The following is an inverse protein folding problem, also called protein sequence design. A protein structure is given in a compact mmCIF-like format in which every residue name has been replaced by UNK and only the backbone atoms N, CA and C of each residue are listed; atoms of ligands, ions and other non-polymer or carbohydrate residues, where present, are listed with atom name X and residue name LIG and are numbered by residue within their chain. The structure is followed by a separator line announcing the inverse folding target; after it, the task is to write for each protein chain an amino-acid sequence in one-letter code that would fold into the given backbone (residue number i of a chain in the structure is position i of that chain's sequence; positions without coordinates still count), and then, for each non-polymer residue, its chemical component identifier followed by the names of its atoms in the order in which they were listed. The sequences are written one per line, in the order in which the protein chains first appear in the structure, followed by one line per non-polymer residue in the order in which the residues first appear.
data_IF_268872679293
#
_entry.id   IF_268872679293
#
_cell.length_a   1.000
_cell.length_b   1.000
_cell.length_c   1.000
_cell.angle_alpha   90.00
_cell.angle_beta   90.00
_cell.angle_gamma   90.00
#
_symmetry.space_group_name_H-M   'P 1'
#
loop_
_entity.id
_entity.type
_entity.pdbx_description
1 polymer ?
#
# COMPACT_ATOMS: atom_id res chain seq x y z
N UNK A 1 18.39 5.92 -4.59
CA UNK A 1 18.52 6.98 -3.47
C UNK A 1 18.61 8.17 -3.69
N UNK A 2 19.54 8.36 -4.14
CA UNK A 2 19.87 10.24 -4.50
C UNK A 2 19.55 10.77 -5.14
N UNK A 3 18.63 10.04 -6.23
CA UNK A 3 18.18 10.67 -7.53
C UNK A 3 16.52 11.17 -7.25
N UNK A 4 16.21 11.21 -5.83
CA UNK A 4 14.81 11.53 -5.46
C UNK A 4 15.45 12.86 -4.37
N UNK A 5 14.85 14.09 -4.74
CA UNK A 5 15.05 15.43 -3.76
C UNK A 5 14.61 15.39 -2.19
N UNK A 6 12.81 14.95 -2.05
CA UNK A 6 12.25 15.21 -0.77
C UNK A 6 12.84 13.95 0.06
N UNK A 7 12.84 14.01 1.27
CA UNK A 7 13.56 13.35 2.39
C UNK A 7 12.42 12.69 2.48
N UNK A 8 11.14 12.76 2.71
CA UNK A 8 10.08 12.16 2.90
C UNK A 8 9.83 10.62 1.88
N UNK A 9 9.83 10.91 0.44
CA UNK A 9 10.26 9.74 -0.79
C UNK A 9 11.30 9.14 0.37
N UNK A 10 12.77 9.26 1.00
CA UNK A 10 13.88 8.36 0.72
C UNK A 10 13.21 7.95 2.16
N UNK A 11 12.75 8.40 3.18
CA UNK A 11 12.01 7.61 4.33
C UNK A 11 10.74 6.30 3.90
N UNK A 12 10.29 6.31 3.00
CA UNK A 12 9.09 6.03 2.14
C UNK A 12 9.89 4.53 1.79
N UNK A 13 11.15 5.29 0.79
CA UNK A 13 11.87 3.74 0.31
C UNK A 13 12.76 2.87 1.78
N UNK A 14 13.02 3.88 2.17
CA UNK A 14 13.74 3.38 3.31
C UNK A 14 13.03 2.41 4.10
N UNK A 15 11.68 2.43 4.98
CA UNK A 15 10.71 1.82 5.63
C UNK A 15 10.22 0.38 4.70
N UNK A 16 10.61 0.70 3.34
CA UNK A 16 10.89 -0.99 2.93
C UNK A 16 11.50 -1.82 2.77
N UNK A 17 12.44 -1.35 2.64
CA UNK A 17 13.88 -1.88 2.51
C UNK A 17 14.27 -2.73 3.62
N UNK A 18 13.80 -1.88 4.64
CA UNK A 18 14.12 -2.45 6.34
C UNK A 18 13.09 -3.96 6.51
N UNK A 19 12.23 -3.58 6.45
CA UNK A 19 10.78 -4.67 6.69
C UNK A 19 11.00 -5.91 5.89
N UNK A 20 11.52 -5.35 4.29
CA UNK A 20 11.47 -6.27 3.31
C UNK A 20 12.95 -7.48 4.08
N UNK A 21 14.03 -6.70 4.56
CA UNK A 21 15.51 -7.21 4.76
C UNK A 21 15.51 -7.73 6.43
N UNK A 22 14.56 -7.61 7.23
CA UNK A 22 14.30 -7.27 8.85
C UNK A 22 12.78 -8.14 9.30
N UNK A 23 12.00 -7.57 8.37
CA UNK A 23 10.62 -7.86 8.67
C UNK A 23 10.52 -7.17 10.08
N UNK A 24 9.56 -7.44 10.60
CA UNK A 24 8.70 -6.96 12.00
C UNK A 24 8.32 -5.18 11.88
N UNK A 25 7.87 -4.56 12.85
CA UNK A 25 6.97 -3.37 12.87
C UNK A 25 7.41 -2.33 12.40
N UNK A 26 7.10 -1.45 11.79
CA UNK A 26 7.62 0.01 11.47
C UNK A 26 6.64 0.32 12.07
N UNK A 27 6.74 1.85 12.40
CA UNK A 27 5.54 2.68 13.02
C UNK A 27 6.56 4.50 13.02
N UNK A 28 5.80 5.32 12.12
CA UNK A 28 6.00 6.73 12.26
C UNK A 28 6.15 7.25 13.16
N UNK A 29 6.85 8.27 13.52
CA UNK A 29 7.20 8.92 14.95
C UNK A 29 6.15 9.50 15.78
N UNK A 30 5.18 9.43 14.64
CA UNK A 30 3.67 10.53 15.75
C UNK A 30 2.98 9.00 15.25
N UNK A 31 2.90 8.08 15.74
CA UNK A 31 2.32 6.77 15.65
C UNK A 31 2.45 6.76 17.63
N UNK A 32 1.24 7.14 18.00
CA UNK A 32 0.74 6.26 19.16
C UNK A 32 0.19 4.78 19.36
N UNK A 33 0.80 3.79 19.40
CA UNK A 33 0.43 2.60 19.80
C UNK A 33 -0.54 2.85 21.10
N UNK A 34 -1.97 2.31 20.81
CA UNK A 34 -2.97 2.12 21.73
C UNK A 34 -3.11 0.42 22.62
N UNK A 35 -2.18 -0.16 21.77
CA UNK A 35 -2.81 -1.55 22.47
C UNK A 35 -1.19 -2.49 22.07
N UNK A 36 -0.99 -3.18 23.03
CA UNK A 36 0.00 -4.23 22.53
C UNK A 36 0.01 -4.49 21.23
N UNK A 37 1.31 -4.75 20.80
CA UNK A 37 1.92 -5.43 19.36
C UNK A 37 1.91 -6.92 19.38
N UNK A 38 2.21 -7.52 20.36
CA UNK A 38 1.72 -9.16 20.67
C UNK A 38 0.54 -9.71 20.21
N UNK A 39 -0.78 -8.75 20.69
CA UNK A 39 -1.76 -8.81 21.14
C UNK A 39 -2.85 -8.93 19.43
N UNK A 40 -1.98 -7.63 18.63
CA UNK A 40 -2.18 -7.03 17.47
C UNK A 40 -1.76 -8.05 16.14
N UNK A 41 0.22 -8.42 16.28
CA UNK A 41 0.55 -8.92 15.29
C UNK A 41 0.70 -9.82 15.67
N UNK A 42 0.13 -11.44 15.84
CA UNK A 42 0.14 -12.48 16.46
C UNK A 42 0.82 -13.31 15.31
N UNK A 43 1.56 -14.59 15.54
CA UNK A 43 2.72 -15.45 14.78
C UNK A 43 2.08 -15.57 13.40
N UNK A 44 0.62 -15.49 13.25
CA UNK A 44 -0.14 -15.92 12.24
C UNK A 44 -0.06 -14.67 11.14
N UNK A 45 0.18 -13.54 11.54
CA UNK A 45 -0.02 -12.45 10.78
C UNK A 45 1.48 -12.65 10.18
N UNK A 46 1.06 -12.76 8.67
CA UNK A 46 2.54 -12.09 7.76
C UNK A 46 2.44 -10.89 7.73
N UNK A 47 1.38 -10.29 7.36
CA UNK A 47 1.19 -8.97 6.73
C UNK A 47 0.19 -8.37 7.58
N UNK A 48 0.36 -6.83 8.21
CA UNK A 48 -0.59 -5.70 8.51
C UNK A 48 -0.50 -4.35 7.78
N UNK A 49 -1.23 -3.93 7.15
CA UNK A 49 -1.22 -2.25 7.45
C UNK A 49 -2.69 -2.02 7.36
N UNK A 50 -2.60 -0.45 7.79
CA UNK A 50 -4.04 0.70 8.12
C UNK A 50 -4.08 0.74 6.12
N UNK A 51 -5.62 0.89 6.22
CA UNK A 51 -5.82 1.31 4.76
C UNK A 51 -5.77 3.06 4.85
N UNK A 52 -5.02 3.84 3.85
CA UNK A 52 -5.54 4.94 3.37
C UNK A 52 -6.48 6.20 3.01
N UNK A 53 -6.60 7.49 3.83
CA UNK A 53 -8.00 8.19 2.95
C UNK A 53 -8.05 8.44 1.49
N UNK A 54 -6.95 8.56 0.51
CA UNK A 54 -7.19 8.68 -0.85
C UNK A 54 -7.86 7.56 -1.31
N UNK A 55 -9.02 8.50 -2.03
CA UNK A 55 -10.17 7.27 -2.79
C UNK A 55 -11.47 7.19 -1.83
N UNK A 56 -11.99 7.71 -0.89
CA UNK A 56 -12.91 7.28 0.32
C UNK A 56 -14.18 8.35 -0.52
N UNK A 57 -14.25 9.25 -1.27
CA UNK A 57 -14.92 9.93 -1.77
C UNK A 57 -15.94 9.38 -2.89
N UNK A 58 -14.88 8.99 -3.40
CA UNK A 58 -15.64 8.03 -4.56
C UNK A 58 -15.48 6.24 -4.50
N UNK A 59 -15.80 6.28 -3.10
CA UNK A 59 -15.44 4.61 -2.84
C UNK A 59 -14.59 3.56 -3.17
N UNK A 60 -12.85 4.23 -4.02
CA UNK A 60 -12.22 3.21 -4.71
C UNK A 60 -11.08 3.70 -3.95
N UNK A 61 -10.80 3.03 -2.13
CA UNK A 61 -10.08 3.15 -1.25
C UNK A 61 -8.88 2.32 -1.87
N UNK A 62 -8.12 2.78 -2.50
CA UNK A 62 -6.92 1.71 -2.92
C UNK A 62 -5.28 1.51 -2.29
N UNK A 63 -5.49 2.93 -1.88
CA UNK A 63 -3.83 3.37 -1.42
C UNK A 63 -4.00 2.82 0.58
N UNK A 64 -2.71 2.31 0.66
CA UNK A 64 -2.55 1.32 1.86
C UNK A 64 -1.41 2.76 2.82
N UNK A 65 -2.44 3.12 4.15
CA UNK A 65 -0.97 3.97 5.05
C UNK A 65 0.48 3.67 5.55
N UNK A 66 1.17 3.48 4.74
CA UNK A 66 2.80 3.17 5.02
C UNK A 66 3.13 3.53 6.31
N UNK A 67 2.93 4.25 7.24
CA UNK A 67 3.19 4.92 8.42
C UNK A 67 3.10 4.20 9.58
N UNK A 68 2.81 2.48 9.44
CA UNK A 68 2.46 1.56 10.54
C UNK A 68 2.38 0.61 9.43
N UNK A 69 3.21 -0.16 9.68
CA UNK A 69 3.49 -1.59 8.85
C UNK A 69 3.60 -2.94 9.92
N UNK A 70 3.12 -4.11 9.84
CA UNK A 70 3.91 -5.24 10.20
C UNK A 70 3.93 -6.41 9.16
N UNK A 71 5.19 -6.83 9.18
CA UNK A 71 5.71 -7.55 7.73
C UNK A 71 6.58 -9.04 8.13
N UNK A 72 6.17 -9.98 7.72
CA UNK A 72 7.45 -10.70 7.42
C UNK A 72 8.68 -10.87 6.30
N UNK A 73 9.85 -11.23 6.71
CA UNK A 73 11.06 -10.42 6.08
C UNK A 73 10.35 -11.69 4.66
N UNK A 74 11.17 -10.95 3.79
CA UNK A 74 10.96 -11.46 2.70
C UNK A 74 9.87 -11.43 1.79
N UNK A 75 8.91 -10.73 2.50
CA UNK A 75 7.25 -10.48 1.83
C UNK A 75 7.32 -10.54 0.34
N UNK A 76 6.81 -11.08 -0.36
CA UNK A 76 6.59 -10.74 -2.00
C UNK A 76 5.97 -9.31 -2.36
N UNK A 77 4.94 -8.85 -1.45
CA UNK A 77 4.73 -7.38 -0.92
C UNK A 77 5.20 -6.64 -1.14
N UNK A 78 6.24 -6.36 -0.45
CA UNK A 78 7.02 -5.27 -0.37
C UNK A 78 8.22 -5.61 -1.22
N UNK A 79 8.47 -7.11 -2.02
CA UNK A 79 9.15 -6.55 -3.24
C UNK A 79 9.11 -6.28 -4.42
N UNK A 80 7.53 -6.43 -4.15
CA UNK A 80 6.71 -5.58 -5.77
C UNK A 80 6.78 -4.57 -5.47
N UNK A 81 6.46 -3.85 -4.26
CA UNK A 81 6.66 -2.30 -4.02
C UNK A 81 7.82 -1.70 -4.37
N UNK A 82 9.32 -2.25 -4.00
CA UNK A 82 10.42 -1.99 -3.96
C UNK A 82 10.42 -2.01 -5.52
N UNK A 83 10.20 -2.91 -5.77
CA UNK A 83 10.46 -2.95 -7.89
C UNK A 83 9.93 -2.28 -8.25
N UNK A 84 8.55 -1.41 -7.86
CA UNK A 84 7.45 -0.49 -8.98
C UNK A 84 8.66 0.94 -8.49
N UNK A 85 8.94 1.27 -7.08
CA UNK A 85 9.32 2.34 -6.75
C UNK A 85 11.25 2.89 -7.53
N UNK A 86 11.40 1.34 -7.42
CA UNK A 86 12.82 1.95 -7.79
C UNK A 86 12.93 2.20 -9.63
N UNK A 87 12.04 1.68 -10.33
CA UNK A 87 11.82 1.49 -11.56
C UNK A 87 10.90 2.87 -11.69
N UNK A 88 10.31 3.18 -11.16
CA UNK A 88 9.84 4.66 -11.08
C UNK A 88 10.99 5.92 -10.85
N UNK A 89 11.36 6.15 -9.82
CA UNK A 89 12.59 6.76 -9.53
C UNK A 89 13.64 6.39 -10.97
N UNK A 90 14.34 5.58 -11.02
CA UNK A 90 15.31 5.53 -12.15
C UNK A 90 15.12 5.90 -13.37
N UNK A 91 13.87 5.84 -13.94
CA UNK A 91 12.73 6.33 -14.96
C UNK A 91 12.30 7.48 -15.02
N UNK A 92 12.62 8.27 -14.09
CA UNK A 92 11.81 9.59 -13.83
C UNK A 92 10.56 9.81 -13.84
N UNK A 93 9.60 8.29 -13.46
CA UNK A 93 8.12 8.99 -13.46
C UNK A 93 7.76 10.02 -13.23
N UNK A 94 6.81 10.51 -13.84
CA UNK A 94 5.78 11.73 -13.90
C UNK A 94 3.88 11.17 -14.09
N UNK A 95 3.25 12.25 -13.59
CA UNK A 95 1.67 11.53 -13.37
C UNK A 95 1.43 11.10 -15.36
N UNK A 96 2.14 11.13 -15.66
CA UNK A 96 1.59 10.40 -17.59
C UNK A 96 2.15 9.29 -17.36
N UNK A 97 3.69 9.00 -16.77
CA UNK A 97 4.07 8.01 -16.56
C UNK A 97 3.25 6.88 -15.92
N UNK A 98 2.92 7.23 -14.57
CA UNK A 98 1.86 7.08 -13.82
C UNK A 98 0.12 6.50 -14.21
N UNK A 99 0.00 7.22 -15.05
CA UNK A 99 -1.15 7.20 -15.78
C UNK A 99 -1.34 5.76 -16.57
N UNK A 100 -0.03 5.73 -17.25
CA UNK A 100 -0.06 4.38 -18.32
C UNK A 100 0.27 2.79 -17.42
N UNK A 101 0.73 3.24 -16.39
CA UNK A 101 1.11 2.26 -15.10
C UNK A 101 0.06 1.65 -14.62
N UNK A 102 -1.06 2.41 -15.14
CA UNK A 102 -2.73 2.62 -14.16
C UNK A 102 -3.33 1.89 -14.98
N UNK A 103 -2.94 1.45 -16.53
CA UNK A 103 -3.70 1.02 -17.56
C UNK A 103 -4.01 -0.38 -17.27
N UNK A 104 -5.16 -1.09 -17.79
CA UNK A 104 -6.46 -0.61 -19.25
C UNK A 104 -7.20 0.40 -18.45
N UNK A 105 -7.48 -0.22 -16.58
CA UNK A 105 -8.54 0.80 -16.08
C UNK A 105 -8.35 1.83 -15.06
N UNK A 106 -7.68 3.16 -15.46
CA UNK A 106 -7.15 4.04 -14.26
C UNK A 106 -8.20 4.62 -14.19
N UNK A 107 -8.17 4.79 -12.94
CA UNK A 107 -8.94 6.02 -12.14
C UNK A 107 -8.77 7.15 -11.53
N UNK A 108 -8.44 7.96 -13.17
CA UNK A 108 -7.46 9.27 -13.36
C UNK A 108 -7.98 10.62 -11.86
N UNK A 109 -9.13 10.64 -11.32
CA UNK A 109 -9.48 11.63 -10.06
C UNK A 109 -8.77 11.27 -9.20
N UNK A 110 -8.12 9.93 -8.90
CA UNK A 110 -7.24 9.09 -7.81
C UNK A 110 -5.75 10.01 -8.41
N UNK A 111 -5.34 9.48 -9.16
CA UNK A 111 -4.06 9.32 -9.17
C UNK A 111 -3.18 10.77 -9.80
N UNK A 112 -4.27 12.27 -10.59
CA UNK A 112 -3.74 13.10 -10.29
C UNK A 112 -3.61 13.99 -9.22
N UNK A 113 -4.37 13.71 -8.30
CA UNK A 113 -5.13 14.29 -7.16
C UNK A 113 -4.08 14.04 -5.96
N UNK A 114 -3.05 12.93 -5.63
CA UNK A 114 -2.26 12.33 -5.45
C UNK A 114 -1.06 11.30 -6.01
N UNK A 115 -0.60 11.87 -7.17
CA UNK A 115 0.47 11.37 -7.84
C UNK A 115 1.48 11.39 -7.00
N UNK A 116 2.04 11.62 -6.11
CA UNK A 116 2.97 12.02 -5.45
C UNK A 116 3.30 10.72 -4.33
N UNK A 117 1.84 10.53 -3.78
CA UNK A 117 1.60 9.35 -3.26
C UNK A 117 2.18 7.70 -4.35
N UNK A 118 2.03 8.06 -5.72
CA UNK A 118 2.16 6.70 -6.45
C UNK A 118 3.88 7.16 -6.75
N UNK A 119 4.39 7.70 -6.11
CA UNK A 119 6.09 7.59 -6.23
C UNK A 119 7.29 6.72 -5.23
N UNK A 120 6.28 6.92 -4.30
CA UNK A 120 7.08 5.92 -3.24
C UNK A 120 5.86 5.24 -1.72
N UNK A 121 4.93 6.29 -1.76
CA UNK A 121 3.93 6.26 -0.67
C UNK A 121 2.85 5.53 -0.84
N UNK A 122 1.85 6.00 -0.01
CA UNK A 122 0.62 4.81 0.21
C UNK A 122 -0.33 4.19 -0.74
N UNK A 123 0.04 4.47 -2.09
CA UNK A 123 -1.14 4.44 -3.38
C UNK A 123 -0.25 3.58 -4.00
N UNK A 124 1.30 3.46 -4.40
CA UNK A 124 1.97 2.30 -5.04
C UNK A 124 2.37 1.31 -3.96
N UNK A 125 2.52 1.51 -2.44
CA UNK A 125 1.97 0.23 -1.43
C UNK A 125 0.94 -0.76 -2.00
N UNK A 126 -0.34 -0.34 -1.79
CA UNK A 126 -1.69 -0.67 -2.26
C UNK A 126 -1.79 -1.26 -3.76
N UNK A 127 -1.09 -0.62 -4.36
CA UNK A 127 -0.61 -0.86 -6.21
C UNK A 127 -0.05 -2.08 -5.97
N UNK A 128 1.43 -1.98 -5.37
CA UNK A 128 2.39 -3.07 -5.27
C UNK A 128 1.21 -4.61 -4.80
N UNK A 129 0.86 -4.53 -4.07
CA UNK A 129 0.44 -5.52 -3.41
C UNK A 129 -1.00 -5.87 -4.16
N UNK A 130 -2.04 -5.00 -5.06
CA UNK A 130 -3.15 -5.16 -5.52
C UNK A 130 -2.07 -6.47 -6.85
N UNK A 131 -0.61 -5.94 -7.62
CA UNK A 131 -0.25 -5.97 -8.96
C UNK A 131 0.26 -7.28 -8.41
N UNK A 132 0.87 -7.79 -6.91
CA UNK A 132 1.30 -9.24 -6.46
C UNK A 132 -0.08 -10.02 -6.42
N UNK A 133 -1.27 -9.88 -5.99
CA UNK A 133 -2.45 -10.49 -6.03
C UNK A 133 -3.26 -10.77 -7.43
N UNK A 134 -2.58 -10.07 -9.07
CA UNK A 134 -2.66 -10.38 -9.86
C UNK A 134 -4.18 -9.39 -10.09
N UNK A 135 -4.71 -8.32 -9.38
CA UNK A 135 -5.75 -7.67 -9.57
C UNK A 135 -5.31 -6.28 -10.20
N UNK A 136 -6.37 -5.62 -10.32
CA UNK A 136 -5.53 -3.97 -10.56
C UNK A 136 -5.16 -2.79 -9.81
N UNK A 137 -3.80 -2.39 -10.07
CA UNK A 137 -3.55 -1.53 -8.94
C UNK A 137 -4.43 -0.92 -8.22
N UNK A 138 -5.45 -0.18 -8.83
CA UNK A 138 -6.62 0.71 -8.15
C UNK A 138 -7.79 0.05 -7.96
N UNK A 139 -7.74 -1.19 -7.55
CA UNK A 139 -8.61 -2.24 -7.10
C UNK A 139 -8.78 -1.47 -5.81
N UNK A 140 -10.10 -1.40 -4.82
CA UNK A 140 -10.33 -0.98 -3.83
C UNK A 140 -9.75 -2.18 -2.34
N UNK A 141 -9.39 -1.83 -1.21
CA UNK A 141 -9.37 -2.46 0.21
C UNK A 141 -10.61 -2.61 0.62
N UNK A 142 -11.08 -4.02 1.16
CA UNK A 142 -11.97 -3.78 2.58
C UNK A 142 -11.28 -3.96 4.26
N UNK A 143 -11.50 -3.71 4.51
CA UNK A 143 -10.94 -4.02 6.48
C UNK A 143 -11.04 -5.69 6.22
N UNK A 144 -10.49 -6.11 7.32
CA UNK A 144 -10.21 -7.68 7.75
C UNK A 144 -8.57 -8.04 6.67
N UNK A 145 -9.32 -9.37 7.08
CA UNK A 145 -8.68 -10.39 6.22
C UNK A 145 -8.74 -10.39 4.53
N UNK A 146 -7.20 -9.82 3.85
CA UNK A 146 -7.13 -10.35 2.51
C UNK A 146 -7.56 -11.85 1.75
N UNK A 147 -8.34 -12.02 0.81
CA UNK A 147 -8.33 -13.39 0.80
C UNK A 147 -7.50 -13.07 -0.77
N UNK A 148 -6.34 -13.90 -0.77
CA UNK A 148 -5.44 -14.14 -1.86
C UNK A 148 -5.87 -14.92 -3.04
N UNK A 149 -6.76 -15.82 -2.79
CA UNK A 149 -7.17 -16.95 -3.82
C UNK A 149 -9.24 -16.30 -4.03
N UNK A 150 -9.28 -15.18 -4.23
CA UNK A 150 -10.33 -14.47 -4.32
C UNK A 150 -11.40 -14.81 -5.64
N UNK A 151 -9.90 -14.76 -6.86
CA UNK A 151 -10.49 -14.52 -8.06
C UNK A 151 -10.62 -16.01 -8.75
N UNK A 152 -9.80 -16.92 -8.34
CA UNK A 152 -10.01 -18.53 -8.42
C UNK A 152 -11.29 -18.80 -7.73
N UNK A 153 -11.81 -18.44 -6.28
CA UNK A 153 -13.00 -18.83 -6.26
C UNK A 153 -14.05 -18.25 -6.79
N UNK A 154 -13.93 -17.18 -7.32
CA UNK A 154 -14.94 -16.34 -8.46
C UNK A 154 -14.80 -17.27 -9.50
N UNK A 155 -13.90 -17.26 -9.96
CA UNK A 155 -13.85 -18.34 -11.60
C UNK A 155 -14.58 -19.86 -11.25
N UNK A 156 -14.14 -20.59 -10.15
CA UNK A 156 -14.57 -21.87 -10.07
C UNK A 156 -16.04 -21.71 -9.63
N UNK A 157 -16.39 -20.98 -9.55
CA UNK A 157 -17.86 -20.59 -8.82
C UNK A 157 -19.09 -20.07 -9.91
N UNK A 158 -18.16 -20.10 -11.29
CA UNK A 158 -18.95 -19.50 -12.54
C UNK A 158 -19.42 -18.35 -12.85
N UNK A 159 -18.94 -16.99 -12.00
CA UNK A 159 -18.73 -15.86 -12.30
C UNK A 159 -20.36 -15.33 -12.37
N UNK A 160 -20.62 -15.10 -11.05
CA UNK A 160 -21.53 -13.99 -10.56
C UNK A 160 -21.36 -12.79 -11.16
N UNK A 161 -22.06 -12.17 -11.99
CA UNK A 161 -21.90 -10.90 -12.71
C UNK A 161 -22.43 -9.75 -11.27
N UNK A 162 -22.20 -8.62 -11.57
CA UNK A 162 -21.70 -7.45 -10.91
C UNK A 162 -22.92 -7.26 -9.92
N UNK A 163 -23.18 -7.41 -8.59
CA UNK A 163 -24.13 -7.93 -7.45
C UNK A 163 -24.04 -7.83 -6.00
N UNK A 164 -22.84 -8.87 -5.52
CA UNK A 164 -23.03 -9.21 -4.61
C UNK A 164 -21.83 -9.35 -3.44
N UNK A 165 -21.21 -8.69 -3.44
CA UNK A 165 -19.70 -8.68 -2.63
C UNK A 165 -19.83 -9.23 -1.10
N UNK A 166 -21.27 -9.18 -0.68
CA UNK A 166 -22.02 -9.52 0.40
C UNK A 166 -21.72 -11.01 0.64
N UNK A 167 -22.12 -11.56 -0.43
CA UNK A 167 -22.77 -13.07 -0.87
C UNK A 167 -21.41 -14.21 -0.38
N UNK A 168 -19.88 -13.31 -1.08
CA UNK A 168 -18.56 -13.65 -1.20
C UNK A 168 -17.73 -13.80 0.42
N UNK A 169 -18.81 -13.50 1.53
CA UNK A 169 -18.20 -13.58 2.38
C UNK A 169 -18.96 -14.63 3.48
N UNK A 170 -20.03 -15.12 2.50
CA UNK A 170 -20.34 -16.80 3.27
C UNK A 170 -19.90 -17.90 2.32
N UNK A 171 -19.41 -18.18 1.47
CA UNK A 171 -19.00 -19.08 0.65
C UNK A 171 -18.18 -19.44 1.50
N UNK A 172 -18.63 -21.27 1.42
CA UNK A 172 -17.30 -22.43 2.10
C UNK A 172 -16.39 -22.24 2.03
N UNK A 173 -15.37 -22.08 3.01
CA UNK A 173 -13.99 -22.54 2.67
C UNK A 173 -13.42 -24.05 2.65
N UNK A 174 -14.21 -24.69 2.12
CA UNK A 174 -13.93 -26.23 2.13
C UNK A 174 -13.70 -26.52 0.67
N UNK A 175 -14.13 -26.14 -0.26
CA UNK A 175 -14.07 -26.39 -2.24
C UNK A 175 -12.08 -26.28 -2.49
N UNK A 176 -11.32 -27.23 -2.26
CA UNK A 176 -10.30 -27.03 -2.59
C UNK A 176 -10.11 -26.35 -4.05
N UNK A 177 -8.65 -25.51 -3.71
CA UNK A 177 -8.90 -24.08 -4.99
C UNK A 177 -7.57 -25.16 -5.95
N UNK A 178 -7.86 -25.71 -7.19
CA UNK A 178 -6.73 -25.64 -8.29
C UNK A 178 -5.76 -24.54 -8.26
N UNK A 179 -4.53 -24.85 -7.54
CA UNK A 179 -3.14 -23.66 -7.93
C UNK A 179 -2.31 -24.37 -8.65
N UNK A 180 -1.74 -23.94 -9.49
CA UNK A 180 -0.31 -24.13 -10.08
C UNK A 180 0.80 -23.72 -9.15
N UNK A 181 1.73 -25.01 -9.27
CA UNK A 181 2.60 -25.70 -8.47
C UNK A 181 3.40 -24.49 -8.45
N UNK A 182 3.79 -23.28 -9.31
CA UNK A 182 4.51 -21.78 -9.80
C UNK A 182 3.66 -20.53 -9.51
N UNK A 183 2.78 -20.59 -8.25
CA UNK A 183 1.92 -19.62 -7.93
C UNK A 183 2.92 -18.47 -7.02
N UNK A 184 2.98 -17.22 -7.45
CA UNK A 184 3.99 -16.35 -6.37
C UNK A 184 3.42 -15.90 -5.48
N UNK A 185 2.00 -16.40 -5.24
CA UNK A 185 1.11 -16.24 -3.67
C UNK A 185 1.35 -17.04 -3.06
N UNK A 186 1.90 -18.45 -3.57
CA UNK A 186 2.52 -19.68 -2.35
C UNK A 186 3.61 -19.05 -1.50
N UNK A 187 4.11 -17.97 -2.08
CA UNK A 187 5.06 -18.12 -1.49
C UNK A 187 4.83 -16.31 -0.02
N UNK A 188 3.56 -16.16 -0.24
CA UNK A 188 3.06 -15.12 1.00
C UNK A 188 3.20 -15.71 1.99
N UNK A 189 3.99 -15.39 3.12
CA UNK A 189 3.65 -16.09 4.46
C UNK A 189 2.76 -15.25 5.45
N UNK A 190 1.74 -16.17 6.06
CA UNK A 190 0.94 -15.96 6.94
C UNK A 190 -0.64 -15.28 6.23
N UNK A 191 -1.33 -14.53 7.08
CA UNK A 191 -2.97 -13.76 6.79
C UNK A 191 -2.00 -12.40 6.73
N UNK A 192 -2.81 -11.50 5.93
CA UNK A 192 -2.69 -10.81 5.15
C UNK A 192 -4.35 -9.63 5.65
N UNK A 193 -3.83 -8.61 6.73
CA UNK A 193 -4.81 -7.83 7.66
C UNK A 193 -4.65 -6.21 7.11
N UNK A 194 -5.97 -6.02 6.60
CA UNK A 194 -6.15 -4.26 6.24
C UNK A 194 -6.63 -3.81 7.58
N UNK A 195 -6.31 -2.97 7.97
CA UNK A 195 -6.74 -2.08 9.19
C UNK A 195 -7.86 -1.17 9.17
N UNK A 196 -9.01 -1.31 9.39
CA UNK A 196 -9.48 -0.17 8.85
C UNK A 196 -9.30 1.47 9.52
N UNK A 197 -9.79 2.56 8.99
CA UNK A 197 -9.57 3.40 9.54
C UNK A 197 -10.74 4.81 9.34
N UNK A 198 -10.26 5.32 10.37
CA UNK A 198 -11.48 6.60 10.68
C UNK A 198 -10.49 7.42 11.19
N UNK A 199 -11.04 8.59 10.69
CA UNK A 199 -10.77 10.10 11.15
C UNK A 199 -11.49 11.21 11.86
N UNK A 200 -12.73 10.80 11.90
CA UNK A 200 -14.08 11.55 12.30
C UNK A 200 -14.48 11.43 14.04
N UNK A 201 -13.31 10.36 14.28
CA UNK A 201 -13.31 9.79 15.72
C UNK A 201 -12.63 10.85 16.51
N UNK A 202 -13.09 11.77 17.33
CA UNK A 202 -12.34 12.59 18.33
C UNK A 202 -10.94 13.13 18.07
N UNK A 203 -10.94 13.38 16.41
CA UNK A 203 -10.11 14.31 15.86
C UNK A 203 -8.89 14.16 15.44
N UNK A 204 -8.64 12.66 16.22
CA UNK A 204 -7.31 12.11 15.90
C UNK A 204 -7.51 10.77 14.71
N UNK A 205 -7.12 10.08 14.04
CA UNK A 205 -6.42 9.72 12.99
C UNK A 205 -6.51 8.30 13.42
N UNK A 206 -7.30 6.91 13.48
CA UNK A 206 -7.05 6.19 14.24
C UNK A 206 -7.17 4.47 13.28
N UNK A 207 -6.71 3.53 14.07
CA UNK A 207 -6.32 2.33 12.98
C UNK A 207 -7.15 1.11 13.92
N UNK A 208 -8.26 0.64 13.43
CA UNK A 208 -8.88 -0.46 14.11
C UNK A 208 -8.83 -2.17 13.61
N UNK A 209 -9.15 -2.49 14.71
CA UNK A 209 -9.05 -4.54 13.92
C UNK A 209 -10.19 -4.46 14.09
N UNK A 210 -11.55 -4.23 13.24
CA UNK A 210 -12.80 -3.90 13.50
C UNK A 210 -13.31 -5.65 13.87
N UNK A 211 -13.09 -6.44 13.39
CA UNK A 211 -13.42 -8.28 13.34
C UNK A 211 -12.77 -8.51 15.06
N UNK A 212 -11.79 -8.07 15.76
CA UNK A 212 -11.10 -8.16 17.28
C UNK A 212 -11.71 -6.77 17.96
N UNK A 213 -12.26 -6.08 17.29
CA UNK A 213 -12.81 -4.78 18.23
C UNK A 213 -11.78 -3.89 18.60
N UNK A 214 -10.16 -4.34 18.05
CA UNK A 214 -9.23 -3.77 18.80
C UNK A 214 -9.12 -2.24 18.25
N UNK A 215 -8.50 -1.70 18.89
CA UNK A 215 -8.19 -0.50 18.42
C UNK A 215 -6.56 -0.45 18.75
N UNK A 216 -5.98 -0.30 17.19
CA UNK A 216 -4.40 -1.12 17.06
C UNK A 216 -3.35 0.61 17.40
N UNK A 217 -3.24 1.41 16.81
CA UNK A 217 -2.60 2.53 16.98
C UNK A 217 -3.52 3.76 16.72
N UNK A 218 -3.32 5.24 16.41
CA UNK A 218 -3.22 6.59 16.26
C UNK A 218 -2.65 7.30 15.83
N UNK A 219 -2.94 8.35 15.49
CA UNK A 219 -1.91 9.57 14.78
C UNK A 219 -2.62 10.75 14.82
N UNK A 220 -1.98 12.27 14.06
CA UNK A 220 -2.01 13.34 13.87
C UNK A 220 -3.43 13.58 15.39
N UNK A 221 -2.47 13.47 16.10
CA UNK A 221 -3.26 14.21 17.45
C UNK A 221 -3.41 15.99 17.67
N UNK A 222 -4.94 16.27 17.94
CA UNK A 222 -5.03 18.16 17.52
C UNK A 222 -3.60 18.62 17.94
N UNK A 223 -2.74 18.52 18.85
CA UNK A 223 -1.51 19.59 19.34
C UNK A 223 -0.57 19.13 19.22
N UNK A 224 -0.25 18.43 18.08
CA UNK A 224 1.23 18.08 17.88
C UNK A 224 2.15 18.19 16.74
N UNK A 225 2.08 19.08 16.21
CA UNK A 225 2.36 19.72 15.18
C UNK A 225 3.94 20.91 15.40
N UNK A 226 4.80 20.11 15.97
CA UNK A 226 5.89 20.90 16.82
C UNK A 226 6.95 21.44 15.70
N UNK A 227 6.54 20.85 14.12
CA UNK A 227 7.29 21.46 12.68
C UNK A 227 7.43 23.13 12.60
N UNK A 228 8.74 23.38 12.82
CA UNK A 228 9.00 24.55 12.49
C UNK A 228 8.52 24.97 11.00
N UNK A 229 7.70 26.49 10.84
CA UNK A 229 7.18 26.72 9.91
C UNK A 229 7.75 26.99 8.40
N UNK A 230 9.32 26.90 8.75
CA UNK A 230 10.31 27.12 7.49
C UNK A 230 10.66 25.83 6.27
N UNK A 231 9.83 24.48 6.69
CA UNK A 231 9.96 23.15 6.17
C UNK A 231 8.76 22.58 5.64
N UNK A 232 8.45 23.39 4.22
CA UNK A 232 7.57 22.56 3.39
C UNK A 232 7.32 21.28 3.26
N UNK A 233 5.81 21.09 3.79
CA UNK A 233 5.50 19.61 3.91
C UNK A 233 5.44 19.33 2.14
N UNK A 234 5.80 17.62 1.94
CA UNK A 234 5.63 17.36 0.62
C UNK A 234 4.40 17.18 -0.15
N UNK A 235 3.58 17.13 0.28
CA UNK A 235 1.87 17.24 0.09
C UNK A 235 2.22 18.81 -1.11
N UNK A 236 2.77 19.74 -0.84
CA UNK A 236 2.99 21.07 -1.31
C UNK A 236 3.43 21.11 -2.15
N UNK A 237 4.43 19.82 -2.38
CA UNK A 237 5.50 19.61 -3.62
C UNK A 237 4.48 19.22 -5.09
N UNK A 238 3.26 19.13 -4.55
CA UNK A 238 2.81 19.03 -6.10
C UNK A 238 2.06 20.54 -6.10
N UNK A 239 2.80 20.70 -7.93
CA UNK A 239 2.73 22.23 -8.07
C UNK A 239 1.63 22.62 -8.52
N UNK A 240 0.85 23.92 -8.34
CA UNK A 240 -0.27 24.20 -8.58
C UNK A 240 -0.87 24.20 -10.18
N UNK A 241 0.36 24.48 -10.67
CA UNK A 241 0.62 23.95 -12.38
C UNK A 241 2.00 23.85 -13.12
N UNK A 242 1.77 22.49 -13.64
CA UNK A 242 2.86 22.10 -14.75
C UNK A 242 2.19 20.26 -14.02
N UNK A 243 3.46 19.34 -14.56
CA UNK A 243 3.25 17.81 -14.80
C UNK A 243 4.13 17.48 -13.72
N UNK A 244 3.37 16.45 -12.92
CA UNK A 244 4.09 16.14 -12.26
C UNK A 244 5.47 15.22 -12.27
N UNK A 245 6.79 15.11 -11.42
CA UNK A 245 7.68 14.46 -11.63
C UNK A 245 8.64 15.47 -12.63
N UNK A 246 8.25 16.51 -13.00
CA UNK A 246 8.87 17.74 -14.43
C UNK A 246 10.28 18.52 -13.03
N UNK A 247 9.59 19.13 -12.12
CA UNK A 247 10.43 19.83 -11.59
C UNK A 247 10.39 19.12 -10.08
N UNK A 248 11.25 19.69 -8.89
CA UNK A 248 11.64 19.50 -7.73
C UNK A 248 11.10 18.22 -7.23
N UNK A 249 11.01 17.33 -7.98
CA UNK A 249 11.33 15.72 -7.66
C UNK A 249 12.33 15.33 -7.51
N UNK A 250 13.24 14.93 -8.65
CA UNK A 250 14.51 14.48 -9.19
C UNK A 250 15.69 15.12 -9.42
N UNK A 251 16.68 14.88 -9.15
CA UNK A 251 18.20 15.55 -9.21
C UNK A 251 17.97 16.45 -10.60
N UNK A 252 17.87 15.32 -11.38
CA UNK A 252 18.30 15.79 -12.63
C UNK A 252 17.59 14.32 -13.94
N UNK A 253 17.36 14.89 -15.09
CA UNK A 253 16.33 13.99 -15.79
C UNK A 253 16.70 12.86 -16.58
N UNK A 254 18.06 12.78 -16.10
CA UNK A 254 18.78 11.65 -17.10
C UNK A 254 17.52 10.07 -16.32
N UNK A 255 16.87 9.21 -17.44
CA UNK A 255 16.64 8.21 -17.20
C UNK A 255 17.20 6.91 -17.52
N UNK A 256 17.02 6.12 -16.83
CA UNK A 256 18.25 4.56 -16.84
C UNK A 256 17.56 4.16 -18.06
N UNK A 257 16.56 3.62 -18.15
CA UNK A 257 15.81 2.85 -19.81
C UNK A 257 16.14 1.85 -19.20
N UNK A 258 16.07 1.06 -18.13
CA UNK A 258 16.14 -0.03 -17.49
C UNK A 258 14.96 -0.61 -16.71
N UNK A 259 14.87 -1.68 -16.74
CA UNK A 259 13.50 -2.97 -16.05
C UNK A 259 14.02 -3.60 -14.65
N UNK A 260 14.28 -3.13 -13.96
CA UNK A 260 14.56 -3.82 -12.64
C UNK A 260 13.62 -4.94 -12.22
N UNK A 261 13.68 -6.18 -11.93
CA UNK A 261 12.60 -6.97 -11.61
C UNK A 261 13.19 -7.82 -9.85
N UNK A 262 12.37 -8.00 -9.34
CA UNK A 262 12.34 -8.29 -7.91
C UNK A 262 11.78 -9.58 -8.13
N UNK A 263 12.26 -11.04 -7.46
CA UNK A 263 11.80 -12.11 -7.56
C UNK A 263 11.83 -12.67 -6.16
N UNK A 264 11.04 -13.11 -5.26
CA UNK A 264 11.43 -14.14 -4.39
C UNK A 264 11.29 -14.82 -4.91
N UNK A 265 12.46 -16.24 -3.83
CA UNK A 265 12.25 -17.64 -4.47
C UNK A 265 12.19 -18.21 -3.22
N UNK A 266 11.50 -19.50 -2.84
CA UNK A 266 11.64 -20.25 -2.13
C UNK A 266 13.08 -20.79 -1.00
N UNK A 267 13.24 -20.96 -0.21
CA UNK A 267 14.48 -21.48 0.47
C UNK A 267 14.76 -22.48 0.38
#
# INVERSE_FOLDING_TARGET
YDAVLPGAFKADLFRYCVLLIQGGVYADMDVLLESNLDAVVSGDVGFMVPMDSPGTKIGRRSCLWNGLMAVAPGHPFLAKTIEFVVNNIRNRFTSVDYDDMLCPRPIFQISHSVDTLFTCGPCILGGGINAALGKHMQEPFEPGDIDIWSIERLEQSGGAGDGDVAALARMDKKRGIVVSPDDQRLLIPGRTIILQQNKADMGAHRFTWAEKNLMVAATDMPDYDDRPPTLVHYSKTHGKAGVYGVKKLYVDRVKADEKVRLVVQPI
#
